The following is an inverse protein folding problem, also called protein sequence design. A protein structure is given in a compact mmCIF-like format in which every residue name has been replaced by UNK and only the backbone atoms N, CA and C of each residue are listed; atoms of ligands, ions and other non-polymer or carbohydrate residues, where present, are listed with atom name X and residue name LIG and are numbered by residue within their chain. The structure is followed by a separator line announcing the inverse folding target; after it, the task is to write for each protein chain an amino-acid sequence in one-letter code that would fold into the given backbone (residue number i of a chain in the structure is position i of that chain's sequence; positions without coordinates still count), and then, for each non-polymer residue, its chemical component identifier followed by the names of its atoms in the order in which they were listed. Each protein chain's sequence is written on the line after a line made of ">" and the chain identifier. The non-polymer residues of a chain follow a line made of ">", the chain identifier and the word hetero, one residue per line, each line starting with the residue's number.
data_IF_294200015567
#
_entry.id   IF_294200015567
#
_cell.length_a   1.000
_cell.length_b   1.000
_cell.length_c   1.000
_cell.angle_alpha   90.00
_cell.angle_beta   90.00
_cell.angle_gamma   90.00
#
_symmetry.space_group_name_H-M   'P 1'
#
loop_
_entity.id
_entity.type
_entity.pdbx_description
1 polymer ?
#
# COMPACT_ATOMS: atom_id res chain seq x y z
N UNK A 1 10.12 9.98 20.42
CA UNK A 1 8.81 8.75 20.27
C UNK A 1 9.33 6.91 20.92
N UNK A 2 8.70 6.36 21.40
CA UNK A 2 9.33 5.02 21.21
C UNK A 2 8.94 4.65 20.41
N UNK A 3 9.27 2.69 20.99
CA UNK A 3 8.48 2.06 19.89
C UNK A 3 7.65 1.74 19.23
N UNK A 4 7.02 1.18 20.85
CA UNK A 4 5.14 0.84 21.34
C UNK A 4 4.77 1.80 20.38
N UNK A 5 4.34 3.60 20.98
CA UNK A 5 3.78 4.25 20.22
C UNK A 5 3.92 4.14 18.68
N UNK A 6 5.82 4.38 18.17
CA UNK A 6 5.63 3.83 16.70
C UNK A 6 4.20 2.91 16.09
N UNK A 7 4.75 1.97 16.81
CA UNK A 7 3.96 0.48 16.24
C UNK A 7 2.18 1.30 16.37
N UNK A 8 1.82 1.57 17.42
CA UNK A 8 0.42 2.03 17.88
C UNK A 8 0.11 2.99 16.98
N UNK A 9 0.78 3.93 16.34
CA UNK A 9 0.52 4.84 15.24
C UNK A 9 0.65 4.30 13.83
N UNK A 10 1.39 3.40 13.83
CA UNK A 10 1.40 2.47 12.52
C UNK A 10 0.06 1.98 12.41
N UNK A 11 -0.33 1.31 13.42
CA UNK A 11 -1.49 0.52 13.07
C UNK A 11 -2.79 1.16 12.74
N UNK A 12 -2.82 3.11 13.14
CA UNK A 12 -3.64 3.96 13.00
C UNK A 12 -3.44 4.01 11.42
N UNK A 13 -2.37 4.34 11.18
CA UNK A 13 -2.39 4.22 9.63
C UNK A 13 -2.97 3.23 8.75
N UNK A 14 -2.16 2.56 8.78
CA UNK A 14 -2.77 0.85 8.20
C UNK A 14 -4.49 0.75 8.06
N UNK A 15 -4.93 1.05 8.81
CA UNK A 15 -6.84 0.67 9.28
C UNK A 15 -7.34 2.38 8.62
N UNK A 16 -6.74 3.21 8.60
CA UNK A 16 -6.87 4.18 7.77
C UNK A 16 -6.96 4.07 6.46
N UNK A 17 -5.71 3.26 5.70
CA UNK A 17 -5.31 3.40 4.03
C UNK A 17 -6.76 2.12 3.98
N UNK A 18 -6.64 0.76 4.85
CA UNK A 18 -7.60 -0.42 4.66
C UNK A 18 -8.72 0.01 4.42
N UNK A 19 -9.10 0.82 5.18
CA UNK A 19 -11.28 1.40 5.03
C UNK A 19 -10.98 1.72 4.22
N UNK A 20 -10.08 2.57 3.29
CA UNK A 20 -10.45 3.70 2.39
C UNK A 20 -10.93 2.51 0.84
N UNK A 21 -9.50 1.56 1.04
CA UNK A 21 -9.50 1.09 -0.42
C UNK A 21 -10.51 0.18 -0.15
N UNK A 22 -11.16 -0.25 1.22
CA UNK A 22 -13.09 -1.41 1.04
C UNK A 22 -13.34 -0.74 0.60
N UNK A 23 -13.99 0.98 1.37
CA UNK A 23 -14.77 1.61 0.84
C UNK A 23 -14.98 2.18 -0.54
N UNK A 24 -13.70 2.00 -1.14
CA UNK A 24 -13.29 2.21 -2.66
C UNK A 24 -13.74 0.80 -3.50
N UNK A 25 -13.26 -0.05 -3.15
CA UNK A 25 -13.84 -1.21 -3.67
C UNK A 25 -15.54 -1.61 -3.65
N UNK A 26 -16.53 -0.54 -3.34
CA UNK A 26 -17.61 -0.56 -3.13
C UNK A 26 -18.00 0.55 -3.92
N UNK A 27 -17.39 1.62 -4.79
CA UNK A 27 -17.85 2.61 -5.30
C UNK A 27 -16.91 2.36 -6.61
N UNK A 28 -16.51 1.46 -7.04
CA UNK A 28 -15.69 1.86 -8.42
C UNK A 28 -16.85 0.53 -8.90
N UNK A 29 -16.89 1.10 -10.30
CA UNK A 29 -17.67 -0.20 -11.42
C UNK A 29 -16.35 -1.31 -12.39
N UNK A 30 -15.45 -0.45 -12.38
CA UNK A 30 -15.20 -0.78 -13.28
C UNK A 30 -14.03 -2.46 -12.34
N UNK A 31 -14.10 -3.66 -13.62
CA UNK A 31 -13.87 -4.57 -12.50
C UNK A 31 -12.12 -4.75 -12.68
N UNK A 32 -11.28 -4.24 -13.54
CA UNK A 32 -9.69 -3.89 -13.06
C UNK A 32 -9.54 -3.34 -12.17
N UNK A 33 -10.38 -2.05 -11.66
CA UNK A 33 -10.05 -1.37 -10.92
C UNK A 33 -10.45 -1.66 -9.47
N UNK A 34 -11.58 -2.50 -9.40
CA UNK A 34 -12.33 -3.26 -8.08
C UNK A 34 -10.56 -4.58 -7.75
N UNK A 35 -10.58 -5.25 -8.67
CA UNK A 35 -9.33 -5.84 -8.19
C UNK A 35 -8.27 -5.38 -7.86
N UNK A 36 -7.93 -4.42 -8.13
CA UNK A 36 -6.67 -3.61 -7.81
C UNK A 36 -6.71 -3.18 -6.53
N UNK A 37 -7.79 -2.62 -5.93
CA UNK A 37 -8.40 -1.80 -4.72
C UNK A 37 -8.62 -2.98 -4.03
N UNK A 38 -8.87 -4.51 -4.30
CA UNK A 38 -9.25 -5.38 -2.91
C UNK A 38 -7.47 -5.98 -2.96
N UNK A 39 -6.54 -5.87 -4.06
CA UNK A 39 -4.88 -6.14 -3.25
C UNK A 39 -4.65 -5.22 -2.62
N UNK A 40 -4.86 -4.25 -2.47
CA UNK A 40 -4.25 -3.08 -1.60
C UNK A 40 -5.25 -3.05 -0.62
N UNK A 41 -6.12 -3.53 -0.22
CA UNK A 41 -7.08 -4.07 0.75
C UNK A 41 -6.29 -5.04 1.44
N UNK A 42 -6.27 -6.37 0.97
CA UNK A 42 -5.57 -7.44 1.05
C UNK A 42 -4.47 -7.16 1.61
N UNK A 43 -3.60 -6.21 1.39
CA UNK A 43 -1.89 -5.87 2.18
C UNK A 43 -1.75 -4.84 2.96
N UNK A 44 -3.12 -4.44 3.20
CA UNK A 44 -2.72 -3.41 4.61
C UNK A 44 -3.42 -4.45 5.57
N UNK A 45 -4.38 -5.04 5.00
CA UNK A 45 -4.68 -6.62 6.20
C UNK A 45 -3.54 -7.07 6.79
N UNK A 46 -2.40 -7.52 5.49
CA UNK A 46 -1.13 -8.10 6.39
C UNK A 46 -0.35 -7.30 7.18
N UNK A 47 -0.66 -5.87 6.65
CA UNK A 47 0.11 -4.96 7.36
C UNK A 47 -0.69 -4.73 9.22
N UNK A 48 -1.54 -5.20 8.73
CA UNK A 48 -1.99 -4.88 10.35
C UNK A 48 -2.16 -5.88 11.41
N UNK A 49 -2.07 -7.49 10.09
CA UNK A 49 -1.81 -8.40 11.37
C UNK A 49 -0.24 -8.27 11.43
N UNK A 50 0.43 -8.62 10.91
CA UNK A 50 2.18 -8.25 11.30
C UNK A 50 1.98 -6.96 12.55
N UNK A 51 1.74 -6.05 12.71
CA UNK A 51 1.87 -5.04 13.53
C UNK A 51 1.36 -5.09 14.48
N UNK A 52 -0.04 -5.55 14.77
CA UNK A 52 -0.74 -6.06 16.17
C UNK A 52 0.29 -7.49 16.95
N UNK A 53 1.10 -8.15 15.84
CA UNK A 53 1.33 -9.12 16.61
C UNK A 53 2.61 -9.15 17.15
N UNK A 54 3.13 -7.82 16.43
CA UNK A 54 4.55 -7.22 16.93
C UNK A 54 3.83 -6.61 18.03
N UNK A 55 3.34 -5.58 18.17
CA UNK A 55 2.71 -4.83 18.97
C UNK A 55 2.58 -5.56 20.66
N UNK A 56 2.13 -7.14 20.06
CA UNK A 56 1.31 -7.72 21.35
C UNK A 56 3.01 -8.28 22.12
N UNK A 57 3.55 -9.22 20.79
CA UNK A 57 4.88 -9.73 21.58
C UNK A 57 5.72 -8.71 22.38
N UNK A 58 5.87 -7.47 21.61
CA UNK A 58 6.46 -6.20 22.53
C UNK A 58 5.66 -6.07 23.67
N UNK A 59 4.62 -6.27 23.95
CA UNK A 59 4.03 -5.59 25.21
C UNK A 59 4.39 -6.90 26.10
N UNK A 60 4.09 -8.35 25.82
CA UNK A 60 4.74 -9.45 26.69
C UNK A 60 6.14 -9.41 26.52
N UNK A 61 7.14 -9.21 26.11
CA UNK A 61 8.43 -9.82 26.20
C UNK A 61 9.77 -8.84 26.23
N UNK A 62 8.99 -7.33 25.71
CA UNK A 62 9.53 -6.42 25.59
C UNK A 62 11.36 -6.66 24.49
N UNK A 63 10.98 -7.68 23.48
CA UNK A 63 11.57 -7.79 22.63
C UNK A 63 10.71 -7.98 21.14
N UNK A 64 11.36 -7.34 20.01
CA UNK A 64 10.63 -7.37 18.62
C UNK A 64 11.39 -8.60 18.18
N UNK A 65 10.36 -9.31 17.48
CA UNK A 65 11.01 -10.68 16.27
C UNK A 65 10.56 -10.33 15.04
N UNK A 66 11.84 -10.01 13.94
CA UNK A 66 11.64 -9.32 12.65
C UNK A 66 11.32 -10.83 11.89
N UNK A 67 10.41 -11.42 12.22
CA UNK A 67 9.58 -12.54 10.75
C UNK A 67 9.42 -11.31 9.67
N UNK A 68 9.74 -12.54 8.67
CA UNK A 68 9.50 -11.56 7.00
C UNK A 68 8.17 -11.17 7.23
N UNK A 69 7.76 -10.02 6.68
CA UNK A 69 6.65 -8.91 6.21
C UNK A 69 6.23 -9.50 5.10
N UNK A 70 5.24 -10.42 4.93
CA UNK A 70 4.73 -10.91 2.92
C UNK A 70 4.23 -9.30 2.06
N UNK A 71 4.22 -9.46 1.45
CA UNK A 71 3.45 -8.26 0.54
C UNK A 71 2.75 -9.15 -0.70
N UNK A 72 1.99 -8.40 -1.62
CA UNK A 72 1.25 -9.08 -2.62
C UNK A 72 1.51 -7.87 -3.16
N UNK A 73 2.01 -6.81 -3.27
CA UNK A 73 1.83 -5.55 -4.22
C UNK A 73 3.68 -5.58 -4.67
N UNK A 74 3.62 -5.62 -5.91
CA UNK A 74 5.15 -5.34 -7.05
C UNK A 74 5.85 -4.56 -6.21
N UNK A 75 7.01 -4.53 -5.86
CA UNK A 75 7.74 -3.15 -6.01
C UNK A 75 7.58 -2.38 -7.20
N UNK A 76 7.53 -0.89 -7.06
CA UNK A 76 7.96 0.57 -7.46
C UNK A 76 8.64 0.53 -8.66
N UNK A 77 9.78 -0.61 -9.02
CA UNK A 77 10.44 -0.11 -10.41
C UNK A 77 9.95 -1.34 -11.03
N UNK A 78 9.06 -2.31 -10.57
CA UNK A 78 8.30 -3.22 -11.61
C UNK A 78 6.96 -2.84 -12.14
N UNK A 79 6.46 -1.82 -10.94
CA UNK A 79 5.23 -0.77 -11.26
C UNK A 79 5.36 -0.13 -12.81
N UNK A 80 6.25 0.98 -12.46
CA UNK A 80 7.53 1.78 -13.02
C UNK A 80 7.56 1.36 -14.57
N UNK A 81 8.25 0.02 -14.75
CA UNK A 81 8.41 -0.46 -15.84
C UNK A 81 7.39 -1.20 -16.87
N UNK A 82 6.24 -1.54 -15.80
CA UNK A 82 5.20 -2.32 -16.72
C UNK A 82 4.26 -0.95 -17.20
N UNK A 83 4.03 -0.28 -16.26
CA UNK A 83 3.52 0.96 -16.95
C UNK A 83 3.75 1.76 -18.21
N UNK A 84 5.56 1.71 -18.30
CA UNK A 84 6.37 2.25 -19.19
C UNK A 84 5.57 1.75 -20.63
N UNK A 85 5.57 -0.11 -20.62
CA UNK A 85 4.98 -0.76 -21.77
C UNK A 85 3.22 -0.81 -22.65
N UNK A 86 2.16 -0.24 -21.52
CA UNK A 86 0.91 -0.45 -21.85
C UNK A 86 0.29 0.45 -22.26
N UNK A 87 0.91 1.52 -22.84
CA UNK A 87 0.08 2.42 -23.15
C UNK A 87 -1.31 1.85 -24.51
N UNK A 88 -2.53 1.94 -23.90
CA UNK A 88 -3.47 2.47 -24.55
C UNK A 88 -4.94 2.42 -24.44
N UNK A 89 -5.74 3.37 -25.04
CA UNK A 89 -6.43 3.89 -24.61
C UNK A 89 -8.20 3.14 -24.76
N UNK A 90 -9.04 3.65 -23.91
CA UNK A 90 -10.52 3.57 -23.67
C UNK A 90 -11.50 4.81 -23.32
N UNK A 91 -12.59 4.90 -23.54
CA UNK A 91 -13.82 5.58 -23.44
C UNK A 91 -13.80 6.63 -21.87
N UNK A 92 -14.53 7.44 -22.26
CA UNK A 92 -14.86 8.51 -20.96
C UNK A 92 -15.79 7.64 -20.59
N UNK A 93 -15.83 7.47 -18.46
CA UNK A 93 -17.43 7.76 -17.70
C UNK A 93 -16.88 8.58 -16.67
N UNK A 94 -17.51 8.94 -15.93
CA UNK A 94 -17.74 9.96 -14.70
C UNK A 94 -17.69 8.90 -13.57
N UNK A 95 -15.81 8.89 -13.74
CA UNK A 95 -15.19 8.59 -12.28
C UNK A 95 -15.07 9.05 -11.39
N UNK A 96 -15.73 10.22 -11.12
CA UNK A 96 -15.35 11.39 -9.95
C UNK A 96 -15.17 11.11 -8.65
N UNK A 97 -16.26 10.24 -8.01
CA UNK A 97 -16.56 9.36 -6.70
C UNK A 97 -15.14 8.22 -6.34
N UNK A 98 -15.23 7.82 -6.95
CA UNK A 98 -13.88 6.87 -7.13
C UNK A 98 -12.49 7.97 -7.39
N UNK A 99 -12.05 8.50 -8.02
CA UNK A 99 -11.46 9.47 -8.32
C UNK A 99 -10.73 10.06 -6.78
N UNK A 100 -12.17 10.53 -6.54
CA UNK A 100 -11.97 11.44 -5.19
C UNK A 100 -11.18 10.02 -3.50
N UNK A 101 -11.62 9.11 -3.99
CA UNK A 101 -11.77 8.41 -2.41
C UNK A 101 -9.91 7.93 -2.78
N UNK A 102 -9.56 7.54 -4.34
CA UNK A 102 -8.25 6.98 -4.60
C UNK A 102 -7.39 8.55 -4.30
N UNK A 103 -7.78 9.56 -4.31
CA UNK A 103 -6.89 10.71 -4.08
C UNK A 103 -6.53 10.95 -2.49
N UNK A 104 -7.81 10.38 -1.71
CA UNK A 104 -7.52 10.13 -0.39
C UNK A 104 -6.56 9.61 -0.04
N UNK A 105 -7.04 7.78 -0.31
CA UNK A 105 -6.37 7.07 -0.20
C UNK A 105 -4.88 7.30 -0.32
N UNK A 106 -4.35 7.91 -1.67
CA UNK A 106 -2.56 8.15 -2.17
C UNK A 106 -2.26 9.32 -0.98
N UNK A 107 -2.90 10.21 -0.60
CA UNK A 107 -3.02 11.38 0.97
C UNK A 107 -2.34 10.52 1.91
N UNK A 108 -3.27 9.15 2.43
CA UNK A 108 -2.65 9.17 3.13
C UNK A 108 -1.33 7.81 3.42
N UNK A 109 -1.15 7.38 2.27
CA UNK A 109 -0.31 6.57 2.08
C UNK A 109 0.99 7.51 2.12
N UNK A 110 0.82 8.88 1.48
CA UNK A 110 2.26 9.56 1.27
C UNK A 110 2.54 10.30 2.88
N UNK A 111 1.65 10.18 3.22
CA UNK A 111 1.75 10.37 5.11
C UNK A 111 2.23 9.19 5.56
N UNK A 112 1.98 8.45 5.80
CA UNK A 112 2.00 6.82 6.10
C UNK A 112 3.83 6.56 5.70
N UNK A 113 4.10 6.78 4.42
CA UNK A 113 5.12 6.65 3.70
C UNK A 113 6.64 7.71 4.84
N UNK A 114 6.01 8.83 4.97
CA UNK A 114 6.75 10.14 5.89
C UNK A 114 6.84 9.67 6.79
N UNK A 115 6.22 8.93 7.92
CA UNK A 115 5.80 8.24 9.31
C UNK A 115 7.13 7.34 9.34
N UNK A 116 7.06 6.46 8.69
CA UNK A 116 7.64 5.49 8.23
C UNK A 116 8.97 5.66 7.97
N UNK A 117 9.57 6.85 7.07
CA UNK A 117 10.94 7.64 6.50
C UNK A 117 11.08 7.83 7.99
N UNK A 118 10.69 9.07 8.96
CA UNK A 118 10.75 9.28 9.95
C UNK A 118 11.03 8.46 11.15
N UNK A 119 10.46 7.43 10.93
CA UNK A 119 10.76 6.12 12.33
C UNK A 119 12.08 5.31 11.76
N UNK A 120 12.28 5.20 10.65
CA UNK A 120 13.62 5.05 10.03
C UNK A 120 14.88 5.95 10.54
N UNK A 121 14.53 6.93 10.80
CA UNK A 121 15.52 7.77 11.38
C UNK A 121 15.61 7.77 12.55
N UNK A 122 14.53 7.86 13.63
CA UNK A 122 14.56 8.03 15.03
C UNK A 122 14.24 6.67 15.60
N UNK A 123 14.23 5.76 15.52
CA UNK A 123 14.16 4.33 16.17
C UNK A 123 15.70 3.67 15.68
N UNK A 124 16.11 3.02 16.71
CA UNK A 124 17.50 2.34 16.61
C UNK A 124 16.95 0.94 16.20
N UNK A 125 18.24 0.20 16.37
CA UNK A 125 18.38 -1.60 16.22
C UNK A 125 16.78 -1.87 15.45
N UNK A 126 16.44 -3.14 15.70
CA UNK A 126 15.04 -3.94 15.02
C UNK A 126 13.69 -3.25 14.62
N UNK A 127 13.64 -2.08 15.45
CA UNK A 127 12.08 -1.24 14.93
C UNK A 127 13.14 -0.42 13.64
N UNK A 128 13.89 -0.20 13.65
CA UNK A 128 14.19 0.79 12.47
C UNK A 128 14.38 -0.16 10.93
N UNK A 129 14.74 -1.73 11.41
CA UNK A 129 14.63 -2.58 10.42
C UNK A 129 13.08 -2.91 10.13
N UNK A 130 12.47 -3.06 10.48
CA UNK A 130 10.84 -3.24 10.07
C UNK A 130 10.11 -2.45 9.69
N UNK A 131 10.35 -0.80 9.90
CA UNK A 131 10.28 0.41 9.53
C UNK A 131 10.74 0.59 7.75
N UNK A 132 12.36 0.22 7.74
CA UNK A 132 12.87 0.15 7.16
C UNK A 132 11.81 -0.89 5.60
N UNK A 133 11.40 -2.02 6.26
CA UNK A 133 10.43 -2.95 5.34
C UNK A 133 9.15 -2.27 4.54
N UNK A 134 8.58 -1.33 5.66
CA UNK A 134 7.10 -1.05 5.63
C UNK A 134 7.48 0.05 4.19
N UNK A 135 8.16 0.91 5.08
CA UNK A 135 8.85 2.34 3.97
C UNK A 135 9.06 1.63 2.43
N UNK A 136 9.50 0.50 1.98
CA UNK A 136 9.68 0.07 0.72
C UNK A 136 8.60 -0.22 0.24
N UNK A 137 8.11 -0.85 1.06
CA UNK A 137 6.45 -1.37 0.45
C UNK A 137 5.73 -0.27 -0.04
N UNK A 138 5.63 0.41 1.23
CA UNK A 138 4.76 1.78 0.57
C UNK A 138 4.93 2.36 -0.39
N UNK A 139 6.30 2.53 -1.09
CA UNK A 139 6.48 3.45 -2.24
C UNK A 139 5.97 2.47 -3.73
N UNK A 140 5.30 1.16 -3.72
CA UNK A 140 4.66 0.17 -4.36
C UNK A 140 3.29 0.86 -4.01
N UNK A 141 3.22 1.24 -3.00
CA UNK A 141 1.47 1.40 -2.92
C UNK A 141 1.54 2.65 -3.30
N UNK A 142 1.98 4.08 -3.01
CA UNK A 142 2.06 4.90 -3.62
C UNK A 142 2.06 4.72 -5.71
N UNK A 143 3.22 4.06 -6.13
CA UNK A 143 3.18 3.89 -7.45
C UNK A 143 2.20 3.39 -7.92
N UNK A 144 1.54 2.17 -7.48
CA UNK A 144 0.34 1.79 -8.19
C UNK A 144 -1.14 2.59 -8.03
N UNK A 145 -1.22 3.06 -6.71
CA UNK A 145 -2.32 4.06 -7.04
C UNK A 145 -2.40 5.52 -7.47
N UNK A 146 -1.25 5.70 -7.76
CA UNK A 146 -1.04 6.94 -8.87
C UNK A 146 -1.31 6.18 -10.28
N UNK A 147 -0.88 5.59 -10.32
CA UNK A 147 -0.98 4.85 -11.99
C UNK A 147 -2.80 4.61 -11.96
N UNK A 148 -3.08 4.37 -10.73
CA UNK A 148 -4.63 3.76 -11.46
C UNK A 148 -4.98 5.61 -11.29
N UNK A 149 -5.02 6.27 -10.49
CA UNK A 149 -5.40 7.78 -10.59
C UNK A 149 -5.50 8.67 -11.94
N UNK A 150 -4.02 8.16 -12.14
CA UNK A 150 -3.49 8.72 -13.60
C UNK A 150 -4.40 7.68 -14.92
N UNK A 151 -4.66 6.94 -14.79
CA UNK A 151 -5.57 5.76 -15.87
C UNK A 151 -7.13 6.52 -15.34
N UNK A 152 -7.49 7.09 -14.50
CA UNK A 152 -9.03 7.50 -14.06
C UNK A 152 -8.51 9.00 -14.26
N UNK A 153 -7.94 9.55 -14.70
CA UNK A 153 -7.62 11.05 -15.13
C UNK A 153 -7.43 11.06 -16.69
N UNK A 154 -7.70 10.15 -17.48
CA UNK A 154 -7.17 10.10 -18.85
C UNK A 154 -5.52 10.35 -19.47
N UNK A 155 -4.91 10.36 -17.89
CA UNK A 155 -3.12 10.21 -18.19
C UNK A 155 -2.98 8.76 -18.63
N UNK A 156 -3.28 8.08 -18.23
CA UNK A 156 -3.82 6.99 -18.91
C UNK A 156 -3.00 5.43 -18.54
N UNK A 157 -3.06 4.37 -17.34
CA UNK A 157 -2.53 3.19 -17.71
C UNK A 157 -2.49 2.41 -16.47
N UNK A 158 -3.73 1.04 -16.76
CA UNK A 158 -4.05 0.20 -16.08
C UNK A 158 -4.07 -1.39 -16.68
N UNK A 159 -3.43 -2.43 -16.03
CA UNK A 159 -3.17 -3.47 -16.41
C UNK A 159 -4.02 -4.68 -16.52
N UNK A 160 -4.26 -5.92 -17.83
CA UNK A 160 -4.42 -6.80 -17.58
C UNK A 160 -3.74 -7.66 -17.07
N UNK A 161 -3.59 -8.45 -15.64
CA UNK A 161 -3.12 -9.43 -14.93
C UNK A 161 -3.52 -10.72 -15.81
N UNK A 162 -3.15 -11.26 -16.90
CA UNK A 162 -3.37 -12.45 -17.08
C UNK A 162 -1.62 -12.96 -16.69
N UNK A 163 -1.73 -14.44 -15.78
CA UNK A 163 -1.01 -14.81 -15.60
C UNK A 163 0.49 -15.24 -16.09
N UNK A 164 1.51 -14.92 -15.37
CA UNK A 164 2.88 -15.21 -15.80
C UNK A 164 3.06 -16.46 -14.75
N UNK A 165 3.29 -17.45 -15.38
CA UNK A 165 3.95 -19.00 -15.24
C UNK A 165 5.04 -18.27 -14.75
N UNK A 166 5.65 -18.51 -13.90
CA UNK A 166 7.81 -18.51 -13.54
C UNK A 166 8.05 -19.87 -13.28
N UNK A 167 8.14 -19.75 -15.07
CA UNK A 167 9.68 -20.71 -15.21
C UNK A 167 10.87 -20.40 -15.20
N UNK A 168 11.83 -20.79 -14.56
CA UNK A 168 12.92 -20.42 -14.05
C UNK A 168 14.32 -20.40 -15.42
#
# INVERSE_FOLDING_TARGET
>A
MTLEEAIKTAIEYETKIRDLYKEAVTVVDDPLGKKALQMLEEDEQIHLDYLMDRLQRWQKTGKLVLDKLETIIPSREIITREVEKLARKMPREDRGDEKQLLSKALKVEIETSRFYQKMVGEIPGEGRRMFARFLEIEAGHIATVRAELDYLSHTGYWFDFQEFDLEY
#
